data_IF_349922101746
#
_entry.id   IF_349922101746
#
_cell.length_a   1.000
_cell.length_b   1.000
_cell.length_c   1.000
_cell.angle_alpha   90.00
_cell.angle_beta   90.00
_cell.angle_gamma   90.00
#
_symmetry.space_group_name_H-M   'P 1'
#
loop_
_entity.id
_entity.type
_entity.pdbx_description
1 polymer ?
#
# COMPACT_ATOMS: atom_id res chain seq x y z
N UNK A 1 -19.70 -15.61 -23.47
CA UNK A 1 -20.78 -14.67 -22.74
C UNK A 1 -22.01 -15.52 -23.36
N UNK A 2 -22.89 -15.98 -24.27
CA UNK A 2 -23.86 -16.62 -24.36
C UNK A 2 -24.68 -17.79 -23.30
N UNK A 3 -23.57 -18.60 -23.08
CA UNK A 3 -24.10 -20.00 -22.06
C UNK A 3 -24.40 -19.40 -20.77
N UNK A 4 -23.22 -18.90 -20.38
CA UNK A 4 -23.57 -18.62 -18.81
C UNK A 4 -24.42 -17.15 -18.21
N UNK A 5 -24.31 -16.30 -19.42
CA UNK A 5 -24.88 -15.10 -19.21
C UNK A 5 -26.80 -15.77 -19.08
N UNK A 6 -27.08 -16.53 -19.99
CA UNK A 6 -28.55 -17.18 -20.12
C UNK A 6 -28.72 -17.85 -18.72
N UNK A 7 -27.77 -18.36 -18.66
CA UNK A 7 -27.98 -19.41 -16.91
C UNK A 7 -27.82 -18.85 -15.60
N UNK A 8 -27.15 -17.52 -16.05
CA UNK A 8 -27.50 -16.28 -14.52
C UNK A 8 -28.68 -15.45 -14.56
N UNK A 9 -29.34 -15.25 -16.22
CA UNK A 9 -30.49 -14.40 -15.79
C UNK A 9 -31.69 -15.52 -15.46
N UNK A 10 -31.92 -16.65 -16.05
CA UNK A 10 -32.64 -17.64 -15.13
C UNK A 10 -32.81 -17.91 -13.88
N UNK A 11 -32.09 -17.87 -13.34
CA UNK A 11 -31.83 -17.88 -11.59
C UNK A 11 -31.97 -16.62 -10.83
N UNK A 12 -32.75 -17.60 -9.74
CA UNK A 12 -33.28 -15.85 -8.96
C UNK A 12 -32.35 -15.33 -8.65
N UNK A 13 -32.72 -14.00 -8.75
CA UNK A 13 -31.62 -12.38 -7.77
C UNK A 13 -31.32 -13.11 -6.72
N UNK A 14 -31.52 -14.14 -5.85
CA UNK A 14 -31.59 -13.54 -4.33
C UNK A 14 -31.50 -14.98 -4.58
N UNK A 15 -30.17 -15.90 -4.32
CA UNK A 15 -30.51 -17.70 -4.56
C UNK A 15 -28.83 -17.48 -3.77
N UNK A 16 -28.32 -18.69 -3.31
CA UNK A 16 -27.14 -19.94 -3.24
C UNK A 16 -26.39 -19.47 -4.18
N UNK A 17 -27.07 -20.51 -4.86
CA UNK A 17 -26.46 -21.33 -5.99
C UNK A 17 -26.33 -19.91 -7.01
N UNK A 18 -26.97 -18.73 -7.22
CA UNK A 18 -26.46 -17.28 -8.28
C UNK A 18 -25.60 -16.93 -7.59
N UNK A 19 -25.01 -16.77 -6.06
CA UNK A 19 -24.06 -16.29 -5.82
C UNK A 19 -23.05 -17.33 -5.98
N UNK A 20 -22.54 -18.33 -5.43
CA UNK A 20 -22.11 -19.26 -6.17
C UNK A 20 -21.44 -19.57 -7.42
N UNK A 21 -21.93 -19.51 -7.99
CA UNK A 21 -21.96 -19.67 -10.23
C UNK A 21 -20.93 -18.26 -9.76
N UNK A 22 -21.60 -17.05 -9.47
CA UNK A 22 -21.10 -15.55 -9.36
C UNK A 22 -19.38 -15.20 -9.02
N UNK A 23 -19.15 -16.33 -7.83
CA UNK A 23 -17.90 -16.37 -6.99
C UNK A 23 -17.06 -17.07 -8.02
N UNK A 24 -17.47 -18.02 -8.37
CA UNK A 24 -16.82 -18.93 -9.48
C UNK A 24 -15.87 -18.10 -11.10
N UNK A 25 -17.08 -17.47 -11.54
CA UNK A 25 -17.13 -16.46 -12.91
C UNK A 25 -15.82 -15.68 -12.09
N UNK A 26 -16.47 -14.94 -10.82
CA UNK A 26 -15.44 -14.04 -10.69
C UNK A 26 -13.75 -14.07 -10.27
N UNK A 27 -13.61 -15.64 -9.43
CA UNK A 27 -12.33 -16.67 -9.57
C UNK A 27 -11.32 -16.88 -10.72
N UNK A 28 -12.25 -17.44 -11.86
CA UNK A 28 -11.64 -17.37 -13.27
C UNK A 28 -11.26 -16.32 -14.00
N UNK A 29 -11.94 -14.80 -13.62
CA UNK A 29 -11.99 -13.70 -14.34
C UNK A 29 -10.65 -12.82 -14.41
N UNK A 30 -9.56 -13.21 -13.60
CA UNK A 30 -8.60 -12.50 -13.52
C UNK A 30 -7.83 -12.13 -14.04
N UNK A 31 -8.23 -11.82 -14.86
CA UNK A 31 -7.10 -11.66 -16.34
C UNK A 31 -7.58 -10.48 -17.31
N UNK A 32 -6.65 -9.81 -18.07
CA UNK A 32 -7.44 -8.10 -18.94
C UNK A 32 -8.59 -8.73 -19.96
N UNK A 33 -8.42 -10.05 -20.66
CA UNK A 33 -9.64 -10.83 -21.58
C UNK A 33 -10.46 -11.11 -21.03
N UNK A 34 -10.77 -11.29 -19.64
CA UNK A 34 -11.74 -11.75 -18.94
C UNK A 34 -12.56 -10.19 -17.80
N UNK A 35 -11.92 -9.26 -18.39
CA UNK A 35 -12.38 -8.10 -17.09
C UNK A 35 -13.86 -8.02 -17.49
N UNK A 36 -14.89 -8.30 -18.50
CA UNK A 36 -16.08 -7.96 -19.44
C UNK A 36 -16.89 -8.96 -18.53
N UNK A 37 -16.42 -10.28 -18.03
CA UNK A 37 -16.78 -11.64 -17.23
C UNK A 37 -16.96 -10.79 -16.15
N UNK A 38 -15.31 -10.43 -15.63
CA UNK A 38 -15.90 -10.03 -14.29
C UNK A 38 -16.41 -8.89 -14.16
N UNK A 39 -17.03 -8.02 -14.44
CA UNK A 39 -17.97 -6.94 -14.78
C UNK A 39 -19.03 -7.56 -14.43
N UNK A 40 -19.29 -8.39 -15.35
CA UNK A 40 -20.85 -9.24 -15.54
C UNK A 40 -21.35 -9.44 -14.08
N UNK A 41 -20.01 -10.41 -13.89
CA UNK A 41 -20.35 -10.98 -12.57
C UNK A 41 -20.73 -10.34 -11.35
N UNK A 42 -20.01 -9.45 -11.58
CA UNK A 42 -20.38 -8.17 -10.39
C UNK A 42 -22.09 -7.43 -10.33
N UNK A 43 -22.21 -7.35 -11.58
CA UNK A 43 -23.54 -6.61 -12.10
C UNK A 43 -24.91 -7.56 -11.82
N UNK A 44 -24.55 -8.45 -12.20
CA UNK A 44 -25.30 -9.65 -11.82
C UNK A 44 -25.58 -9.81 -10.70
N UNK A 45 -24.74 -9.55 -9.51
CA UNK A 45 -24.87 -9.98 -7.77
C UNK A 45 -23.94 -8.84 -6.72
N UNK A 46 -24.91 -7.45 -7.06
CA UNK A 46 -24.68 -6.53 -6.47
C UNK A 46 -24.66 -7.45 -4.82
N UNK A 47 -24.79 -7.83 -4.13
CA UNK A 47 -25.03 -7.93 -2.84
C UNK A 47 -23.86 -8.93 -2.38
N UNK A 48 -22.72 -9.34 -3.73
CA UNK A 48 -21.42 -9.92 -3.42
C UNK A 48 -20.60 -8.96 -2.92
N UNK A 49 -20.79 -7.56 -3.10
CA UNK A 49 -20.18 -6.59 -2.20
C UNK A 49 -20.69 -6.11 -0.59
N UNK A 50 -21.63 -6.92 -0.49
CA UNK A 50 -22.39 -6.34 0.50
C UNK A 50 -22.19 -7.32 1.69
N UNK A 51 -22.31 -6.96 3.20
CA UNK A 51 -21.71 -7.52 4.20
C UNK A 51 -22.76 -8.57 4.46
N UNK A 52 -22.81 -9.77 4.96
CA UNK A 52 -23.57 -11.32 4.27
C UNK A 52 -24.52 -11.20 5.74
N UNK A 53 -23.70 -10.38 7.19
CA UNK A 53 -24.56 -10.95 8.24
C UNK A 53 -24.00 -9.19 9.01
N UNK A 54 -25.41 -8.36 9.25
CA UNK A 54 -24.70 -7.48 9.77
C UNK A 54 -25.88 -8.09 11.07
N UNK A 55 -24.97 -8.33 12.10
CA UNK A 55 -25.15 -9.50 13.43
C UNK A 55 -25.05 -7.89 14.44
N UNK A 56 -26.68 -8.09 15.39
CA UNK A 56 -26.63 -6.77 16.02
C UNK A 56 -25.33 -6.45 16.65
N UNK A 57 -24.30 -7.53 16.92
CA UNK A 57 -23.01 -7.31 17.59
C UNK A 57 -22.12 -7.16 16.88
N UNK A 58 -22.30 -6.33 15.33
CA UNK A 58 -21.32 -6.31 14.49
C UNK A 58 -20.81 -4.81 14.78
N UNK A 59 -21.42 -3.82 15.10
CA UNK A 59 -20.93 -2.89 16.25
C UNK A 59 -20.52 -3.23 17.19
N UNK A 60 -20.62 -4.05 18.15
CA UNK A 60 -19.96 -4.75 19.32
C UNK A 60 -18.25 -5.21 18.85
N UNK A 61 -18.51 -5.96 17.42
CA UNK A 61 -17.04 -6.52 17.77
C UNK A 61 -16.21 -5.54 16.56
N UNK A 62 -16.89 -4.93 16.08
CA UNK A 62 -15.61 -3.28 15.37
C UNK A 62 -15.51 -2.71 16.66
N UNK A 63 -16.20 -2.19 17.59
CA UNK A 63 -15.86 -1.42 18.92
C UNK A 63 -15.03 -2.18 20.25
N UNK A 64 -15.24 -3.27 20.08
CA UNK A 64 -14.30 -4.20 21.06
C UNK A 64 -13.09 -4.90 20.99
N UNK A 65 -12.94 -5.25 18.94
CA UNK A 65 -11.53 -6.05 18.29
C UNK A 65 -11.32 -5.39 17.33
N UNK A 66 -12.34 -4.14 16.29
CA UNK A 66 -11.75 -3.46 15.28
C UNK A 66 -12.01 -3.86 14.60
N UNK A 67 -12.71 -5.35 14.22
CA UNK A 67 -12.71 -6.54 13.70
C UNK A 67 -14.03 -7.13 13.43
N UNK A 68 -13.73 -7.63 11.70
CA UNK A 68 -14.79 -8.85 11.70
C UNK A 68 -13.59 -10.57 11.00
N UNK A 69 -14.94 -11.67 11.17
CA UNK A 69 -13.94 -12.53 10.64
C UNK A 69 -13.89 -12.96 9.19
N UNK A 70 -12.75 -13.90 8.88
CA UNK A 70 -12.32 -13.86 7.47
C UNK A 70 -13.98 -14.88 6.89
N UNK A 71 -14.53 -15.80 7.44
CA UNK A 71 -15.19 -16.26 7.53
C UNK A 71 -16.92 -16.15 6.97
N UNK A 72 -16.93 -14.91 8.00
CA UNK A 72 -18.51 -13.94 7.75
C UNK A 72 -18.46 -13.40 6.08
N UNK A 73 -17.39 -13.51 5.39
CA UNK A 73 -17.57 -13.40 4.27
C UNK A 73 -17.74 -13.80 2.93
N UNK A 74 -18.56 -13.45 1.92
CA UNK A 74 -18.69 -14.26 0.56
C UNK A 74 -18.04 -14.63 -0.26
N UNK A 75 -17.64 -15.58 -0.95
CA UNK A 75 -16.81 -16.17 -1.66
C UNK A 75 -16.15 -15.29 -2.20
N UNK A 76 -17.23 -14.70 -3.40
CA UNK A 76 -17.08 -13.50 -4.69
C UNK A 76 -16.05 -12.30 -3.57
N UNK A 77 -16.47 -11.82 -2.41
CA UNK A 77 -15.45 -10.70 -1.85
C UNK A 77 -14.39 -11.12 -1.76
N UNK A 78 -14.01 -12.58 -1.31
CA UNK A 78 -12.26 -13.10 -1.18
C UNK A 78 -12.23 -12.79 -2.43
N UNK A 79 -12.56 -13.07 -3.28
CA UNK A 79 -12.32 -13.05 -4.62
C UNK A 79 -11.59 -12.01 -5.06
N UNK A 80 -12.37 -11.19 -5.11
CA UNK A 80 -12.02 -9.45 -5.60
C UNK A 80 -11.08 -8.94 -5.14
N UNK A 81 -11.06 -9.29 -2.93
CA UNK A 81 -9.99 -8.92 -2.33
C UNK A 81 -8.34 -9.25 -2.94
N UNK A 82 -8.53 -10.63 -2.79
CA UNK A 82 -7.21 -11.44 -3.49
C UNK A 82 -6.79 -10.81 -4.81
N UNK A 83 -8.08 -9.95 -6.06
CA UNK A 83 -7.59 -9.70 -7.10
C UNK A 83 -6.92 -8.52 -7.33
N UNK A 84 -7.19 -7.73 -6.16
CA UNK A 84 -6.73 -6.21 -6.01
C UNK A 84 -5.45 -6.31 -5.23
N UNK A 85 -5.00 -7.17 -4.69
CA UNK A 85 -3.42 -7.45 -4.17
C UNK A 85 -2.49 -7.49 -4.86
N UNK A 86 -2.94 -8.69 -6.18
CA UNK A 86 -2.04 -9.49 -7.04
C UNK A 86 -2.07 -9.12 -8.52
N UNK A 87 -3.65 -7.86 -8.77
CA UNK A 87 -3.52 -7.73 -10.02
C UNK A 87 -2.18 -6.37 -10.82
N UNK A 88 -1.60 -6.79 -11.44
CA UNK A 88 -1.12 -5.66 -12.18
C UNK A 88 -1.58 -4.81 -13.29
N UNK A 89 -2.87 -5.58 -14.09
CA UNK A 89 -3.50 -5.04 -14.69
C UNK A 89 -4.61 -3.91 -13.97
N UNK A 90 -4.35 -2.82 -14.55
CA UNK A 90 -4.95 -1.44 -14.58
C UNK A 90 -6.76 -1.94 -14.91
N UNK A 91 -7.03 -2.45 -16.03
CA UNK A 91 -8.36 -2.62 -16.08
C UNK A 91 -8.83 -3.60 -15.63
N UNK A 92 -8.99 -4.86 -14.57
CA UNK A 92 -9.17 -5.55 -13.97
C UNK A 92 -8.77 -5.68 -12.24
N UNK A 93 -8.10 -4.42 -11.89
CA UNK A 93 -7.82 -3.64 -10.48
C UNK A 93 -8.94 -2.66 -10.53
N UNK A 94 -9.27 -1.74 -11.86
CA UNK A 94 -10.62 -0.49 -11.72
C UNK A 94 -11.85 -1.45 -11.40
N UNK A 95 -12.04 -2.42 -12.37
CA UNK A 95 -13.04 -3.15 -12.11
C UNK A 95 -14.22 -4.12 -10.77
N UNK A 96 -12.50 -4.69 -10.10
CA UNK A 96 -12.75 -5.34 -8.80
C UNK A 96 -12.81 -3.92 -7.67
N UNK A 97 -12.23 -3.02 -7.80
CA UNK A 97 -12.05 -2.07 -6.73
C UNK A 97 -13.49 -1.28 -6.96
N UNK A 98 -13.94 -0.89 -8.47
CA UNK A 98 -15.41 -0.50 -8.28
C UNK A 98 -16.29 -1.03 -7.69
N UNK A 99 -16.43 -2.60 -7.92
CA UNK A 99 -16.81 -3.40 -7.30
C UNK A 99 -17.17 -3.78 -5.65
N UNK A 100 -15.93 -3.63 -5.23
CA UNK A 100 -15.81 -3.63 -3.57
C UNK A 100 -16.04 -2.06 -3.02
N UNK A 101 -15.96 -1.22 -3.73
CA UNK A 101 -16.19 0.27 -3.15
C UNK A 101 -17.80 0.28 -3.04
N UNK A 102 -18.48 -0.08 -4.14
CA UNK A 102 -20.32 -0.17 -4.30
C UNK A 102 -20.43 -0.98 -3.07
N UNK A 103 -19.58 -1.72 -2.58
CA UNK A 103 -20.37 -2.14 -1.16
C UNK A 103 -19.79 -1.89 0.20
N UNK A 104 -19.13 -0.91 -0.36
CA UNK A 104 -18.24 -0.12 1.24
C UNK A 104 -18.86 0.47 2.20
N UNK A 105 -18.70 0.33 3.45
CA UNK A 105 -19.24 0.89 4.45
C UNK A 105 -18.19 1.38 5.35
N UNK A 106 -18.25 2.96 5.77
CA UNK A 106 -16.69 2.87 6.34
C UNK A 106 -16.88 2.48 7.84
N UNK A 107 -17.96 2.31 8.41
CA UNK A 107 -18.25 1.81 9.58
C UNK A 107 -17.83 0.10 9.56
N UNK A 108 -17.80 -0.52 8.68
CA UNK A 108 -17.47 -1.76 8.50
C UNK A 108 -16.31 -2.48 8.34
N UNK A 109 -15.21 -1.09 6.94
CA UNK A 109 -13.87 -1.45 6.78
C UNK A 109 -13.73 -1.90 5.57
N UNK A 110 -12.48 -1.90 4.77
CA UNK A 110 -12.25 -2.99 3.50
C UNK A 110 -11.91 -3.77 3.95
N UNK A 111 -12.81 -4.86 3.04
CA UNK A 111 -12.15 -6.39 3.11
C UNK A 111 -10.69 -7.18 2.45
N UNK A 112 -9.67 -6.41 2.96
CA UNK A 112 -8.42 -6.56 3.01
C UNK A 112 -7.75 -7.31 3.90
N UNK A 113 -7.54 -8.49 4.19
CA UNK A 113 -6.87 -8.80 5.38
C UNK A 113 -5.47 -9.92 4.95
N UNK A 114 -4.63 -9.63 5.98
CA UNK A 114 -3.65 -10.62 4.95
C UNK A 114 -3.33 -11.99 6.70
N UNK A 115 -4.05 -12.75 5.86
CA UNK A 115 -3.91 -13.83 6.93
C UNK A 115 -2.25 -14.42 7.62
N UNK A 116 -2.76 -13.65 8.72
CA UNK A 116 -0.74 -14.22 9.32
C UNK A 116 -0.92 -15.66 10.31
N UNK A 117 -0.01 -16.23 10.32
CA UNK A 117 -0.07 -17.40 10.89
C UNK A 117 -0.35 -17.16 12.59
N UNK A 118 0.13 -16.09 13.32
CA UNK A 118 -0.01 -15.86 14.36
C UNK A 118 -1.36 -14.94 14.83
N UNK A 119 -1.92 -14.19 13.86
CA UNK A 119 -3.33 -13.39 14.15
C UNK A 119 -4.21 -13.68 12.97
N UNK A 120 -5.25 -14.54 13.01
CA UNK A 120 -6.52 -14.25 12.29
C UNK A 120 -6.78 -12.95 12.85
N UNK A 121 -7.31 -11.99 12.03
CA UNK A 121 -8.10 -10.84 11.78
C UNK A 121 -7.42 -9.53 12.04
N UNK A 122 -7.08 -8.96 10.78
CA UNK A 122 -7.20 -7.56 10.73
C UNK A 122 -7.43 -7.17 9.73
N UNK A 123 -9.14 -6.60 9.75
CA UNK A 123 -9.34 -5.77 7.76
C UNK A 123 -8.65 -4.69 7.85
N UNK A 124 -8.34 -4.15 7.05
CA UNK A 124 -7.68 -3.13 7.18
C UNK A 124 -8.39 -1.56 6.91
N UNK A 125 -8.35 -0.42 7.17
CA UNK A 125 -9.03 0.74 6.58
C UNK A 125 -8.53 0.99 5.08
N UNK A 126 -9.78 1.64 4.58
CA UNK A 126 -9.48 1.82 3.31
C UNK A 126 -8.08 2.59 2.73
N UNK A 127 -7.67 3.81 4.17
CA UNK A 127 -6.72 4.09 3.64
C UNK A 127 -5.51 3.20 4.00
N UNK A 128 -5.46 2.30 5.50
CA UNK A 128 -4.25 1.03 5.50
C UNK A 128 -3.96 -0.03 4.39
N UNK A 129 -5.21 0.16 3.76
CA UNK A 129 -5.51 -1.18 2.21
C UNK A 129 -4.49 -0.31 1.05
N UNK A 130 -4.73 0.99 1.21
CA UNK A 130 -4.23 2.14 0.11
C UNK A 130 -3.00 2.14 -0.27
N UNK A 131 -2.42 2.17 1.25
CA UNK A 131 -1.17 2.46 1.84
C UNK A 131 -0.19 1.11 1.20
N UNK A 132 -0.55 0.21 1.62
CA UNK A 132 -0.26 -0.99 1.03
C UNK A 132 -0.27 -1.86 0.38
N UNK A 133 -1.13 -1.09 -0.61
CA UNK A 133 -1.68 -1.82 -2.13
C UNK A 133 -0.38 -0.67 -2.62
N UNK A 134 -0.23 0.10 -2.27
CA UNK A 134 0.52 1.45 -3.42
C UNK A 134 2.35 0.49 -3.30
N UNK A 135 2.77 0.05 -1.64
CA UNK A 135 3.90 -0.05 -1.22
C UNK A 135 3.96 -1.78 -2.61
N UNK A 136 2.99 -2.23 -2.55
CA UNK A 136 3.12 -3.83 -3.34
C UNK A 136 3.05 -3.28 -4.98
N UNK A 137 2.27 -2.47 -5.40
CA UNK A 137 2.72 -1.96 -6.62
C UNK A 137 3.92 -1.61 -7.38
N UNK A 138 4.43 -0.44 -5.99
CA UNK A 138 5.78 -0.36 -6.35
C UNK A 138 6.70 -1.57 -6.56
N UNK A 139 6.30 -2.71 -5.51
CA UNK A 139 7.14 -4.30 -5.64
C UNK A 139 6.98 -4.59 -7.00
N UNK A 140 5.70 -4.76 -7.31
CA UNK A 140 5.21 -5.13 -8.65
C UNK A 140 5.89 -4.55 -9.81
N UNK A 141 6.95 -3.35 -9.68
CA UNK A 141 6.93 -2.47 -10.68
C UNK A 141 5.76 -1.92 -11.82
N UNK A 142 4.36 -1.66 -11.41
CA UNK A 142 3.31 -1.36 -11.69
C UNK A 142 3.00 0.35 -11.48
N UNK A 143 3.24 0.89 -12.03
CA UNK A 143 3.65 2.75 -11.86
C UNK A 143 1.82 2.79 -12.46
N UNK A 144 1.05 2.20 -13.33
CA UNK A 144 -0.06 2.30 -13.47
C UNK A 144 -1.05 2.40 -12.33
N UNK A 145 -0.86 1.32 -11.61
CA UNK A 145 -1.43 0.97 -10.45
C UNK A 145 -1.50 1.84 -9.46
N UNK A 146 0.00 2.39 -9.19
CA UNK A 146 0.29 3.45 -8.12
C UNK A 146 -0.19 4.80 -8.63
N UNK A 147 -0.23 5.54 -9.80
CA UNK A 147 -1.06 6.04 -10.21
C UNK A 147 -2.39 6.26 -9.96
N UNK A 148 -2.70 5.40 -10.55
CA UNK A 148 -4.31 5.13 -9.60
C UNK A 148 -4.53 5.29 -8.33
N UNK A 149 -4.04 4.67 -7.84
CA UNK A 149 -4.09 4.53 -6.06
C UNK A 149 -4.23 6.57 -5.74
N UNK A 150 -2.77 7.09 -6.22
CA UNK A 150 -2.91 8.52 -6.09
C UNK A 150 -3.98 9.51 -6.41
N UNK A 151 -4.51 8.79 -7.71
CA UNK A 151 -6.00 9.75 -7.82
C UNK A 151 -6.77 9.73 -7.29
N UNK A 152 -7.30 8.02 -6.62
CA UNK A 152 -8.04 7.58 -5.72
C UNK A 152 -7.61 8.42 -4.47
N UNK A 153 -6.91 8.97 -4.75
CA UNK A 153 -6.44 10.17 -2.85
C UNK A 153 -4.95 9.02 -1.92
N UNK A 154 -4.98 8.17 -2.21
CA UNK A 154 -4.26 7.05 -1.41
C UNK A 154 -2.51 7.92 -1.44
N UNK A 155 -2.38 7.98 0.38
CA UNK A 155 -0.77 8.38 0.02
C UNK A 155 0.25 7.57 0.95
N UNK A 156 1.66 8.08 1.19
CA UNK A 156 2.81 7.43 1.86
C UNK A 156 2.18 8.34 3.26
N UNK A 157 1.62 8.33 4.15
CA UNK A 157 1.55 9.50 5.81
C UNK A 157 1.06 8.37 6.53
N UNK A 158 1.56 9.22 7.96
CA UNK A 158 0.99 8.58 9.20
C UNK A 158 -0.20 8.15 9.16
N UNK A 159 -0.69 6.93 9.46
CA UNK A 159 -2.12 6.35 9.50
C UNK A 159 -2.79 6.76 10.46
N UNK A 160 -2.37 7.18 11.84
CA UNK A 160 -2.50 7.62 13.26
C UNK A 160 -1.98 8.80 13.62
N UNK A 161 -2.97 9.71 14.11
CA UNK A 161 -2.37 10.72 15.00
C UNK A 161 -1.68 10.18 16.09
N UNK A 162 -1.10 11.21 17.16
CA UNK A 162 0.23 10.96 18.08
C UNK A 162 -1.15 10.29 19.03
N UNK A 163 -2.02 10.74 19.21
CA UNK A 163 -3.58 10.16 19.93
C UNK A 163 -4.10 9.06 19.90
N UNK A 164 -4.00 8.51 18.78
CA UNK A 164 -4.45 7.06 17.83
C UNK A 164 -3.46 6.02 18.49
N UNK A 165 -1.90 6.23 19.07
CA UNK A 165 -1.07 5.42 19.00
C UNK A 165 -0.96 5.13 20.74
N UNK A 166 -1.63 5.95 21.51
CA UNK A 166 -1.41 5.88 22.61
C UNK A 166 -2.62 4.47 23.27
N UNK A 167 -3.53 4.37 22.63
CA UNK A 167 -4.32 3.49 22.63
C UNK A 167 -3.58 1.85 22.75
N UNK A 168 -3.26 0.78 23.43
CA UNK A 168 -2.56 -0.07 22.92
C UNK A 168 -3.10 -1.19 22.00
N UNK A 169 -4.68 -1.25 22.13
CA UNK A 169 -4.86 -2.31 20.86
C UNK A 169 -4.80 -1.34 19.46
N UNK A 170 -4.71 -0.05 19.08
CA UNK A 170 -4.71 0.41 17.81
C UNK A 170 -3.52 0.29 17.92
N UNK A 171 -2.17 0.58 18.63
CA UNK A 171 -1.10 0.35 18.30
C UNK A 171 -0.68 -1.22 18.15
N UNK A 172 -1.31 -2.28 18.17
CA UNK A 172 -0.96 -3.89 18.21
C UNK A 172 -1.98 -3.69 16.57
N UNK A 173 -2.74 -3.14 16.53
CA UNK A 173 -3.36 -3.05 15.16
C UNK A 173 -2.10 -2.67 14.24
N UNK A 174 -1.85 -1.53 14.02
CA UNK A 174 -1.00 -0.43 13.69
C UNK A 174 0.41 -1.43 13.37
N UNK A 175 1.03 -2.26 14.21
CA UNK A 175 2.16 -3.31 14.48
C UNK A 175 2.08 -4.03 13.14
N UNK A 176 0.58 -4.72 13.43
CA UNK A 176 0.70 -6.35 12.26
C UNK A 176 0.39 -5.84 10.71
N UNK A 177 0.17 -4.29 10.74
CA UNK A 177 -0.23 -3.91 9.44
C UNK A 177 0.87 -3.53 8.79
N UNK A 178 1.92 -3.22 9.01
CA UNK A 178 3.17 -2.39 8.01
C UNK A 178 3.64 -2.83 6.95
N UNK A 179 3.14 -3.10 6.27
CA UNK A 179 4.32 -3.87 4.73
C UNK A 179 5.59 -3.06 4.83
N UNK A 180 6.69 -4.36 5.25
CA UNK A 180 8.26 -3.25 5.40
C UNK A 180 8.34 -2.67 4.06
N UNK A 181 7.61 -0.80 4.07
CA UNK A 181 8.27 0.31 3.50
C UNK A 181 9.20 -0.17 3.05
N UNK A 182 9.63 -0.16 1.48
CA UNK A 182 11.04 -0.18 0.64
C UNK A 182 11.07 0.30 -0.12
N UNK A 183 9.64 1.38 -1.09
CA UNK A 183 9.62 1.62 -1.97
C UNK A 183 10.27 2.42 -2.72
N UNK A 184 10.70 3.77 -2.01
CA UNK A 184 11.69 4.53 -2.37
C UNK A 184 12.91 4.11 -2.66
N UNK A 185 13.59 3.52 -1.43
CA UNK A 185 15.21 2.51 -1.48
C UNK A 185 15.21 1.52 -3.13
N UNK A 186 13.64 1.10 -3.48
CA UNK A 186 13.42 0.07 -4.77
C UNK A 186 13.54 0.52 -5.84
N UNK A 187 12.53 1.71 -6.23
CA UNK A 187 12.46 2.74 -6.84
C UNK A 187 13.68 3.18 -7.21
N UNK A 188 14.59 3.62 -6.73
CA UNK A 188 15.90 4.45 -6.77
C UNK A 188 16.96 3.47 -7.17
N UNK A 189 16.88 1.99 -6.98
CA UNK A 189 17.63 0.90 -7.23
C UNK A 189 17.42 0.50 -8.88
N UNK A 190 16.00 0.85 -9.69
CA UNK A 190 15.78 0.29 -10.99
C UNK A 190 16.26 1.29 -11.21
N UNK A 191 16.53 3.02 -11.01
CA UNK A 191 16.46 4.22 -11.81
C UNK A 191 15.43 4.65 -12.63
N UNK A 192 14.36 4.46 -11.58
CA UNK A 192 12.96 4.71 -11.74
C UNK A 192 12.56 6.07 -11.23
N UNK A 193 13.44 7.23 -12.03
CA UNK A 193 13.10 8.80 -11.83
C UNK A 193 11.43 8.97 -11.39
N UNK A 194 10.88 8.73 -12.49
CA UNK A 194 9.36 9.25 -12.25
C UNK A 194 8.31 8.21 -11.50
N UNK A 195 8.51 7.08 -10.69
CA UNK A 195 8.25 6.30 -9.39
C UNK A 195 9.40 7.03 -8.31
N UNK A 196 10.05 7.62 -8.37
CA UNK A 196 11.13 8.46 -7.07
C UNK A 196 9.96 9.82 -6.82
N UNK A 197 9.68 10.68 -8.13
CA UNK A 197 8.83 11.48 -7.99
C UNK A 197 7.63 11.71 -7.71
N UNK A 198 6.87 10.24 -8.15
CA UNK A 198 5.44 10.19 -7.69
C UNK A 198 5.43 9.71 -6.47
N UNK A 199 6.93 9.00 -5.57
CA UNK A 199 6.69 8.85 -4.41
C UNK A 199 6.84 9.71 -3.55
N UNK A 200 7.62 11.05 -3.43
CA UNK A 200 8.03 12.18 -3.32
C UNK A 200 6.61 12.73 -2.69
N UNK A 201 5.78 13.09 -3.92
CA UNK A 201 4.48 13.63 -4.34
C UNK A 201 3.86 13.10 -2.99
N UNK A 202 3.53 11.80 -2.67
CA UNK A 202 3.00 11.29 -1.65
C UNK A 202 3.45 11.03 -0.28
N UNK A 203 4.51 11.73 0.15
CA UNK A 203 4.75 11.63 1.48
C UNK A 203 6.16 10.62 1.60
N UNK A 204 6.65 10.03 0.62
CA UNK A 204 7.54 9.27 0.96
C UNK A 204 9.06 9.18 1.59
N UNK A 205 9.04 10.68 1.96
CA UNK A 205 10.20 11.84 2.59
C UNK A 205 9.95 11.60 4.01
N UNK A 206 8.86 11.26 4.21
CA UNK A 206 8.49 11.14 5.99
C UNK A 206 9.16 9.73 6.39
N UNK A 207 9.09 8.96 5.58
CA UNK A 207 10.38 7.62 6.34
C UNK A 207 11.99 8.14 5.97
N UNK A 208 12.43 8.46 7.35
CA UNK A 208 14.17 9.00 6.94
C UNK A 208 14.67 7.66 6.95
N UNK A 209 14.67 6.61 7.45
CA UNK A 209 15.07 5.52 6.63
C UNK A 209 15.65 5.02 5.46
N UNK A 210 14.30 5.41 4.85
CA UNK A 210 14.02 4.93 3.67
C UNK A 210 15.25 6.06 2.85
N UNK A 211 14.48 7.32 3.17
CA UNK A 211 15.28 8.37 2.05
C UNK A 211 17.27 7.79 2.55
N UNK A 212 17.42 7.48 3.73
CA UNK A 212 18.83 7.69 3.81
C UNK A 212 19.42 6.28 2.90
N UNK A 213 18.47 5.17 3.36
CA UNK A 213 18.43 3.80 2.45
C UNK A 213 18.47 4.15 0.88
N UNK A 214 18.02 4.78 0.14
CA UNK A 214 17.48 5.36 -0.86
C UNK A 214 18.89 6.17 -1.52
N UNK A 215 18.99 7.04 -0.73
CA UNK A 215 20.39 7.65 -1.12
C UNK A 215 21.59 6.95 -0.99
N UNK A 216 22.28 6.03 -0.35
CA UNK A 216 22.91 5.11 -0.33
C UNK A 216 23.41 4.41 -1.58
N UNK A 217 21.81 3.79 -1.65
CA UNK A 217 21.88 3.18 -3.34
C UNK A 217 22.31 4.20 -4.81
N UNK A 218 21.79 5.48 -4.42
CA UNK A 218 22.10 6.61 -5.81
C UNK A 218 23.72 6.41 -5.92
N UNK A 219 23.89 6.82 -4.65
CA UNK A 219 25.81 7.03 -4.31
C UNK A 219 26.22 5.88 -5.29
N UNK A 220 25.92 4.62 -4.34
CA UNK A 220 26.77 3.47 -4.77
C UNK A 220 26.38 2.84 -6.33
N UNK A 221 25.34 3.23 -6.64
CA UNK A 221 25.07 3.33 -8.11
C UNK A 221 25.58 4.24 -8.89
N UNK A 222 26.09 5.32 -8.86
CA UNK A 222 26.14 6.76 -9.83
C UNK A 222 25.20 7.18 -10.20
N UNK A 223 24.04 7.23 -9.62
CA UNK A 223 22.35 8.13 -10.22
C UNK A 223 22.37 9.32 -9.80
N UNK A 224 23.34 10.00 -10.04
CA UNK A 224 23.20 11.61 -9.45
C UNK A 224 22.12 12.71 -9.91
N UNK A 225 21.27 12.09 -10.78
CA UNK A 225 20.20 12.59 -11.13
C UNK A 225 19.36 12.56 -9.77
N UNK A 226 19.07 11.20 -9.47
CA UNK A 226 18.36 10.74 -8.92
C UNK A 226 18.72 11.33 -7.12
N UNK A 227 20.06 11.41 -7.07
CA UNK A 227 20.35 11.57 -5.90
C UNK A 227 20.30 13.23 -5.70
N UNK A 228 20.14 14.02 -6.44
CA UNK A 228 19.94 15.23 -6.51
C UNK A 228 18.35 15.73 -6.02
N UNK A 229 17.43 15.08 -6.53
CA UNK A 229 16.11 14.69 -6.65
C UNK A 229 15.98 14.19 -4.88
N UNK A 230 16.86 12.86 -4.49
CA UNK A 230 17.06 13.07 -2.74
C UNK A 230 17.01 13.67 -2.04
N UNK A 231 18.28 14.38 -2.55
CA UNK A 231 18.66 15.52 -1.23
C UNK A 231 17.90 17.12 -1.63
N UNK A 232 17.21 17.43 -2.71
CA UNK A 232 16.07 18.48 -2.76
C UNK A 232 14.87 17.58 -1.82
N UNK A 233 14.81 16.80 -2.08
CA UNK A 233 12.81 16.51 -1.69
C UNK A 233 12.97 15.42 0.08
N UNK A 234 14.13 14.80 0.05
CA UNK A 234 14.45 14.30 1.35
C UNK A 234 14.39 14.91 2.92
N UNK A 235 14.60 16.09 2.64
CA UNK A 235 14.61 16.47 4.14
C UNK A 235 16.12 15.86 4.73
N UNK A 236 16.83 15.93 4.04
CA UNK A 236 18.59 15.21 4.02
C UNK A 236 19.16 15.45 5.33
N UNK A 237 19.18 16.73 6.13
CA UNK A 237 19.58 17.56 7.34
C UNK A 237 19.50 16.50 8.73
N UNK A 238 20.80 15.72 9.36
CA UNK A 238 20.85 15.12 10.03
C UNK A 238 20.53 13.75 10.01
N UNK A 239 20.42 12.75 8.87
CA UNK A 239 20.09 11.73 8.13
C UNK A 239 21.07 10.60 8.88
N UNK A 240 22.36 11.36 8.94
CA UNK A 240 23.63 10.70 9.39
C UNK A 240 23.93 11.08 10.73
N UNK A 241 24.43 10.41 11.22
CA UNK A 241 25.41 10.17 12.80
C UNK A 241 26.93 11.04 12.33
N UNK A 242 27.77 11.02 13.21
CA UNK A 242 29.29 11.13 13.12
C UNK A 242 29.75 9.10 12.70
N UNK A 243 29.20 8.58 12.89
CA UNK A 243 29.51 7.25 13.36
C UNK A 243 28.92 6.43 11.71
N UNK A 244 27.95 6.95 11.25
CA UNK A 244 27.30 6.47 10.09
C UNK A 244 28.01 7.22 8.62
N UNK A 245 28.16 8.26 9.07
CA UNK A 245 28.98 9.36 8.30
C UNK A 245 30.46 8.34 7.72
N UNK A 246 31.63 8.17 9.10
CA UNK A 246 32.45 7.34 8.73
C UNK A 246 32.50 6.43 8.09
N UNK A 247 31.32 5.38 8.12
CA UNK A 247 31.09 4.42 8.03
C UNK A 247 30.74 4.40 6.08
N UNK A 248 30.07 5.39 5.53
CA UNK A 248 29.69 5.68 4.47
C UNK A 248 31.26 5.93 3.81
N UNK A 249 31.89 7.37 4.30
CA UNK A 249 33.29 7.73 3.85
C UNK A 249 34.02 6.34 3.21
N UNK A 250 34.40 5.58 4.14
CA UNK A 250 34.70 3.66 4.60
C UNK A 250 34.33 3.17 3.01
N UNK A 251 33.09 2.99 2.91
CA UNK A 251 32.60 2.19 2.17
C UNK A 251 32.68 2.67 0.36
N UNK A 252 32.52 4.01 0.54
CA UNK A 252 32.49 5.16 -0.99
C UNK A 252 33.99 4.54 -1.28
N UNK A 253 34.72 4.92 -0.32
CA UNK A 253 36.28 4.74 -0.76
C UNK A 253 36.75 3.43 -1.21
N UNK A 254 36.22 2.45 -0.46
CA UNK A 254 36.74 1.15 -1.07
C UNK A 254 35.25 0.75 -2.59
N UNK A 255 34.60 1.43 -3.27
CA UNK A 255 34.20 1.58 -4.20
C UNK A 255 34.57 2.42 -5.22
N UNK A 256 35.57 3.39 -4.75
CA UNK A 256 36.38 4.18 -5.54
C UNK A 256 35.64 5.34 -6.45
N UNK A 257 34.68 5.92 -5.16
CA UNK A 257 33.76 7.10 -5.43
C UNK A 257 33.75 7.77 -4.72
N UNK A 258 35.20 8.97 -4.34
CA UNK A 258 35.05 9.76 -3.43
C UNK A 258 34.63 10.85 -3.92
N UNK A 259 34.38 11.10 -4.93
CA UNK A 259 33.47 12.02 -5.40
C UNK A 259 32.08 12.19 -5.09
N UNK A 260 31.51 11.02 -3.75
CA UNK A 260 30.19 11.04 -3.50
C UNK A 260 30.65 12.22 -2.19
N UNK A 261 32.43 12.04 -1.45
CA UNK A 261 31.98 12.84 -0.29
C UNK A 261 31.01 14.09 0.08
N UNK A 262 31.08 14.67 -0.87
CA UNK A 262 30.72 16.15 -0.59
C UNK A 262 28.93 16.37 -0.70
N UNK A 263 28.51 15.04 -1.27
CA UNK A 263 26.96 14.64 -0.39
C UNK A 263 26.85 14.17 0.88
N UNK A 264 27.77 13.14 1.49
CA UNK A 264 28.11 12.73 2.90
C UNK A 264 28.22 13.83 3.55
N UNK A 265 29.05 14.71 3.36
CA UNK A 265 29.22 16.02 4.55
C UNK A 265 27.87 16.49 4.15
N UNK A 266 27.03 17.04 2.95
CA UNK A 266 25.82 17.48 3.19
C UNK A 266 24.51 16.78 4.12
N UNK A 267 24.19 15.25 4.06
CA UNK A 267 23.56 14.99 4.52
C UNK A 267 23.61 14.80 6.18
N UNK A 268 25.09 15.16 6.87
CA UNK A 268 25.17 15.30 7.67
C UNK A 268 24.99 16.26 8.67
N UNK A 269 24.52 17.40 8.09
CA UNK A 269 24.22 18.68 8.39
C UNK A 269 25.45 19.40 9.40
N UNK A 270 25.35 20.36 9.23
CA UNK A 270 26.50 21.42 9.81
C UNK A 270 26.33 21.42 11.26
N UNK A 271 26.64 20.84 11.78
CA UNK A 271 26.96 21.37 13.52
C UNK A 271 26.82 22.33 14.25
N UNK A 272 27.60 23.69 13.41
CA UNK A 272 28.18 24.79 13.70
C UNK A 272 27.33 25.84 14.25
N UNK A 273 25.67 25.26 13.72
CA UNK A 273 25.07 26.59 13.56
C UNK A 273 24.03 26.21 14.86
N UNK A 274 24.10 25.17 15.55
CA UNK A 274 23.11 24.89 16.31
C UNK A 274 23.45 25.68 17.98
N UNK A 275 24.46 26.37 18.05
CA UNK A 275 25.53 26.24 18.83
C UNK A 275 25.21 27.55 19.52
N UNK A 276 24.77 28.69 18.36
CA UNK A 276 24.42 30.16 18.55
C UNK A 276 23.23 30.45 18.72
N UNK A 277 22.10 29.64 19.43
CA UNK A 277 21.09 29.87 19.79
C UNK A 277 20.79 29.88 21.31
N UNK A 278 21.46 29.40 21.83
CA UNK A 278 21.19 29.28 23.31
C UNK A 278 22.20 30.26 23.88
N UNK A 279 23.04 31.11 23.32
CA UNK A 279 23.67 31.89 24.20
C UNK A 279 23.56 33.57 23.81
N UNK A 280 22.49 34.00 23.46
CA UNK A 280 21.51 34.87 24.17
C UNK A 280 20.04 35.04 24.73
#
# INVERSE_FOLDING_TARGET
MTCVSIMLDNMPEIGRDRVNVVSDIIKMSRTPDKSKWLQYAIDSCPTLTKFNIITPDLRYHLDNFGRTGWDTRKHGAKYLSEILDTTTSLEVFDVAYNGIMAGYNEEEGVWWTKMTYRHSYAAHSIRSWGTARIHRAVLDDCMPIVKRLVDLGYHLGPNHSSEDLEDETVQTLVDSEKPRDISLPLAVSRGDMEMVQLLFQIGAERNRKNVRKAIWISMEQDRRDILEVLMEKGHTDGLLNQRLKKIWIQKLKALEKEDMFPWVEKISGRQDELIYVHNR
#
